data_IF_950860630029
#
_entry.id   IF_950860630029
#
_cell.length_a   1.000
_cell.length_b   1.000
_cell.length_c   1.000
_cell.angle_alpha   90.00
_cell.angle_beta   90.00
_cell.angle_gamma   90.00
#
_symmetry.space_group_name_H-M   'P 1'
#
loop_
_entity.id
_entity.type
_entity.pdbx_description
1 polymer ?
#
# COMPACT_ATOMS: atom_id res chain seq x y z
N UNK A 1 32.70 10.56 10.34
CA UNK A 1 31.72 9.72 11.15
C UNK A 1 31.88 7.97 10.78
N UNK A 2 32.43 7.74 11.44
CA UNK A 2 32.15 6.08 10.76
C UNK A 2 31.19 5.46 11.73
N UNK A 3 30.37 5.39 11.12
CA UNK A 3 28.51 4.87 11.80
C UNK A 3 29.64 3.30 12.06
N UNK A 4 29.96 3.10 12.96
CA UNK A 4 30.21 1.08 13.50
C UNK A 4 28.75 0.27 13.51
N UNK A 5 27.86 0.09 12.98
CA UNK A 5 26.92 -1.06 12.96
C UNK A 5 27.27 -2.24 12.87
N UNK A 6 26.88 -3.19 13.79
CA UNK A 6 27.00 -4.26 13.40
C UNK A 6 26.61 -5.67 12.85
N UNK A 7 27.32 -6.60 12.28
CA UNK A 7 25.66 -7.30 11.75
C UNK A 7 24.67 -7.93 12.12
N UNK A 8 24.49 -8.04 13.91
CA UNK A 8 24.05 -8.32 14.42
C UNK A 8 22.39 -7.00 14.74
N UNK A 9 22.70 -6.15 14.52
CA UNK A 9 21.93 -4.83 14.60
C UNK A 9 21.11 -4.93 13.70
N UNK A 10 21.61 -4.89 11.89
CA UNK A 10 21.25 -5.39 11.24
C UNK A 10 20.42 -6.02 10.98
N UNK A 11 20.75 -7.85 11.37
CA UNK A 11 20.14 -8.47 11.31
C UNK A 11 18.72 -8.39 12.23
N UNK A 12 18.96 -7.64 13.49
CA UNK A 12 17.50 -7.78 14.62
C UNK A 12 16.62 -6.66 13.86
N UNK A 13 16.54 -6.01 12.54
CA UNK A 13 15.99 -4.79 11.83
C UNK A 13 15.71 -5.01 10.37
N UNK A 14 16.42 -6.39 9.48
CA UNK A 14 16.35 -6.76 8.64
C UNK A 14 15.28 -8.26 8.95
N UNK A 15 15.40 -9.44 9.69
CA UNK A 15 14.76 -10.31 10.10
C UNK A 15 13.16 -10.41 10.11
N UNK A 16 12.76 -9.17 11.30
CA UNK A 16 11.60 -9.02 11.23
C UNK A 16 10.85 -8.20 9.72
N UNK A 17 11.66 -7.42 9.39
CA UNK A 17 10.94 -6.82 7.88
C UNK A 17 10.54 -7.89 6.89
N UNK A 18 11.74 -9.21 6.35
CA UNK A 18 11.60 -10.27 5.56
C UNK A 18 10.75 -11.12 5.88
N UNK A 19 10.39 -11.51 7.18
CA UNK A 19 9.54 -12.24 7.39
C UNK A 19 8.04 -11.55 7.64
N UNK A 20 7.66 -10.27 7.52
CA UNK A 20 7.09 -9.65 6.91
C UNK A 20 6.40 -9.43 5.46
N UNK A 21 7.50 -9.74 5.07
CA UNK A 21 7.03 -9.28 3.12
C UNK A 21 6.86 -10.63 2.82
N UNK A 22 7.59 -12.09 3.43
CA UNK A 22 6.86 -13.70 3.06
C UNK A 22 5.94 -13.55 3.71
N UNK A 23 5.57 -13.05 4.81
CA UNK A 23 3.90 -13.67 5.34
C UNK A 23 3.44 -12.87 4.13
N UNK A 24 3.37 -11.68 3.43
CA UNK A 24 2.81 -11.10 2.17
C UNK A 24 2.61 -11.59 1.12
N UNK A 25 4.00 -12.25 0.81
CA UNK A 25 3.27 -12.89 -0.37
C UNK A 25 2.45 -14.50 -0.24
N UNK A 26 2.96 -14.36 0.73
CA UNK A 26 2.09 -16.63 1.06
C UNK A 26 0.12 -16.42 1.22
N UNK A 27 0.38 -15.06 1.87
CA UNK A 27 -1.28 -14.37 2.09
C UNK A 27 -1.31 -14.20 0.29
N UNK A 28 -0.91 -13.88 -0.57
CA UNK A 28 -1.65 -13.54 -2.01
C UNK A 28 -1.26 -15.02 -2.56
N UNK A 29 -0.42 -15.93 -2.22
CA UNK A 29 -0.67 -17.16 -3.35
C UNK A 29 -1.81 -17.86 -2.28
N UNK A 30 -2.15 -17.75 -1.27
CA UNK A 30 -3.46 -18.51 -0.59
C UNK A 30 -4.58 -18.55 -0.93
N UNK A 31 -4.78 -16.57 -0.85
CA UNK A 31 -5.67 -16.20 -1.53
C UNK A 31 -6.43 -16.70 -3.15
N UNK A 32 -5.18 -16.86 -3.61
CA UNK A 32 -5.26 -17.03 -5.23
C UNK A 32 -5.61 -18.63 -5.02
N UNK A 33 -5.15 -19.40 -4.27
CA UNK A 33 -5.29 -21.04 -4.59
C UNK A 33 -6.82 -20.96 -4.09
N UNK A 34 -7.23 -20.59 -3.20
CA UNK A 34 -7.89 -20.47 -2.45
C UNK A 34 -9.81 -20.25 -3.69
N UNK A 35 -9.34 -19.10 -4.51
CA UNK A 35 -10.18 -18.67 -5.57
C UNK A 35 -9.94 -19.37 -6.73
N UNK A 36 -8.83 -20.23 -7.06
CA UNK A 36 -9.11 -20.94 -7.66
C UNK A 36 -9.97 -22.16 -7.71
N UNK A 37 -10.00 -22.56 -6.12
CA UNK A 37 -10.94 -23.87 -6.13
C UNK A 37 -12.58 -23.24 -6.32
N UNK A 38 -12.92 -22.15 -5.79
CA UNK A 38 -14.05 -21.51 -6.13
C UNK A 38 -14.39 -21.13 -7.23
N UNK A 39 -13.67 -21.25 -8.58
CA UNK A 39 -14.36 -20.58 -10.01
C UNK A 39 -13.26 -20.46 -10.44
N UNK A 40 -13.45 -20.36 -12.18
CA UNK A 40 -12.77 -19.64 -12.97
C UNK A 40 -13.18 -18.16 -13.18
N UNK A 41 -14.13 -17.80 -12.80
CA UNK A 41 -15.03 -16.58 -12.83
C UNK A 41 -14.28 -15.78 -11.60
N UNK A 42 -14.46 -15.94 -10.52
CA UNK A 42 -14.00 -15.57 -9.59
C UNK A 42 -12.26 -15.56 -9.28
N UNK A 43 -11.66 -16.42 -9.66
CA UNK A 43 -10.49 -15.96 -9.92
C UNK A 43 -9.82 -15.06 -10.79
N UNK A 44 -10.96 -15.19 -11.94
CA UNK A 44 -10.34 -14.18 -13.18
C UNK A 44 -11.03 -12.68 -12.78
N UNK A 45 -12.18 -12.75 -12.24
CA UNK A 45 -12.49 -10.89 -11.56
C UNK A 45 -11.68 -10.79 -10.37
N UNK A 46 -11.20 -11.77 -9.33
CA UNK A 46 -10.22 -11.06 -8.17
C UNK A 46 -9.00 -10.36 -8.95
N UNK A 47 -8.26 -11.33 -9.70
CA UNK A 47 -6.84 -11.25 -11.00
C UNK A 47 -7.25 -9.38 -10.96
N UNK A 48 -8.36 -9.13 -12.08
CA UNK A 48 -8.26 -8.03 -12.82
C UNK A 48 -8.77 -7.09 -11.80
N UNK A 49 -9.46 -7.10 -10.97
CA UNK A 49 -9.61 -6.30 -9.67
C UNK A 49 -8.22 -6.07 -9.41
N UNK A 50 -7.51 -6.80 -8.84
CA UNK A 50 -6.34 -6.82 -8.31
C UNK A 50 -5.29 -5.62 -8.74
N UNK A 51 -5.44 -6.26 -10.07
CA UNK A 51 -4.21 -5.18 -11.16
C UNK A 51 -4.74 -3.77 -11.14
N UNK A 52 -6.28 -3.53 -11.53
CA UNK A 52 -6.90 -2.14 -10.87
C UNK A 52 -6.53 -1.84 -9.81
N UNK A 53 -6.34 -2.49 -8.89
CA UNK A 53 -6.17 -2.00 -7.07
C UNK A 53 -4.65 -1.64 -7.18
N UNK A 54 -3.83 -2.44 -7.87
CA UNK A 54 -2.44 -2.52 -7.70
C UNK A 54 -1.92 -1.00 -8.54
N UNK A 55 -2.32 -0.87 -9.42
CA UNK A 55 -2.02 0.35 -10.41
C UNK A 55 -2.56 1.78 -9.57
N UNK A 56 -3.84 1.62 -9.39
CA UNK A 56 -3.70 2.97 -8.04
C UNK A 56 -3.35 2.74 -6.86
N UNK A 57 -2.55 1.61 -6.25
CA UNK A 57 -2.05 1.91 -4.96
C UNK A 57 -0.82 2.16 -5.20
N UNK A 58 -0.34 1.97 -6.35
CA UNK A 58 1.41 2.33 -6.73
C UNK A 58 1.76 3.36 -6.63
N UNK A 59 0.63 4.36 -6.77
CA UNK A 59 0.75 6.08 -6.48
C UNK A 59 1.31 6.34 -5.42
N UNK A 60 0.02 6.13 -4.74
CA UNK A 60 0.00 6.46 -3.49
C UNK A 60 1.47 5.83 -2.51
N UNK A 61 1.68 4.90 -2.69
CA UNK A 61 2.75 3.92 -2.77
C UNK A 61 4.10 4.43 -2.72
N UNK A 62 4.10 5.06 -3.38
CA UNK A 62 5.00 5.91 -4.20
C UNK A 62 5.59 7.92 -3.69
N UNK A 63 4.41 7.93 -3.14
CA UNK A 63 4.17 9.32 -2.19
C UNK A 63 5.02 8.60 -0.83
N UNK A 64 4.16 7.53 -0.14
CA UNK A 64 5.16 7.27 0.76
C UNK A 64 6.46 7.04 0.84
N UNK A 65 6.68 6.07 0.35
CA UNK A 65 8.35 5.87 0.12
C UNK A 65 9.29 7.09 0.11
N UNK A 66 8.41 8.14 -1.18
CA UNK A 66 9.46 10.04 -1.07
C UNK A 66 9.29 10.70 0.44
N UNK A 67 8.29 10.72 1.14
CA UNK A 67 8.19 11.00 2.41
C UNK A 67 9.21 10.64 3.46
N UNK A 68 9.33 8.61 3.47
CA UNK A 68 10.24 8.02 4.21
C UNK A 68 11.60 8.61 4.04
N UNK A 69 12.17 8.89 2.58
CA UNK A 69 13.59 9.61 2.34
C UNK A 69 13.29 10.42 2.86
N UNK A 70 12.69 11.09 2.36
CA UNK A 70 13.04 13.00 3.37
C UNK A 70 12.72 13.06 4.34
N UNK A 71 12.21 12.17 5.20
CA UNK A 71 12.44 12.00 7.11
C UNK A 71 13.33 11.81 7.02
N UNK A 72 13.77 10.04 6.23
CA UNK A 72 15.20 9.61 6.18
C UNK A 72 16.61 10.94 6.55
N UNK A 73 16.47 11.40 5.81
CA UNK A 73 17.55 12.74 5.66
C UNK A 73 17.59 13.16 6.51
N UNK A 74 16.13 14.08 6.99
CA UNK A 74 16.19 14.95 8.00
C UNK A 74 16.73 14.13 9.48
N UNK A 75 16.51 13.82 9.24
CA UNK A 75 17.06 12.31 10.85
C UNK A 75 18.23 12.23 10.69
N UNK A 76 18.73 12.20 9.36
CA UNK A 76 20.53 12.01 9.30
C UNK A 76 21.27 13.09 9.75
N UNK A 77 20.76 14.64 9.28
CA UNK A 77 20.96 15.68 9.61
C UNK A 77 20.80 16.52 10.70
N UNK A 78 20.20 15.31 11.65
CA UNK A 78 19.42 16.28 13.23
C UNK A 78 18.92 16.86 13.10
N UNK A 79 18.02 17.50 11.99
CA UNK A 79 17.41 18.49 11.99
C UNK A 79 15.50 18.07 12.61
N UNK A 80 15.38 17.46 14.00
CA UNK A 80 14.25 16.58 14.36
C UNK A 80 13.04 17.39 14.17
N UNK A 81 13.26 19.03 14.64
CA UNK A 81 12.13 19.82 14.78
C UNK A 81 11.09 19.85 13.32
N UNK A 82 12.12 19.67 12.29
CA UNK A 82 11.34 19.69 10.22
C UNK A 82 10.44 18.42 10.32
N UNK A 83 10.90 17.18 10.97
CA UNK A 83 10.57 16.17 11.19
C UNK A 83 9.09 16.30 11.09
N UNK A 84 8.74 16.51 12.11
CA UNK A 84 7.07 16.81 12.25
C UNK A 84 6.15 17.90 11.61
N UNK A 85 6.57 18.44 11.25
CA UNK A 85 6.02 19.28 10.07
C UNK A 85 6.31 18.64 8.55
N UNK A 86 7.30 17.94 8.03
CA UNK A 86 7.47 17.07 7.17
C UNK A 86 6.26 16.06 7.10
N UNK A 87 5.87 15.00 8.11
CA UNK A 87 5.39 14.61 8.43
C UNK A 87 3.78 14.56 8.26
N UNK A 88 2.88 15.75 9.22
CA UNK A 88 1.79 16.27 8.94
C UNK A 88 1.50 16.40 7.50
N UNK A 89 2.22 17.03 6.83
CA UNK A 89 2.41 17.57 5.29
C UNK A 89 2.07 16.41 4.50
N UNK A 90 2.91 15.28 5.06
CA UNK A 90 2.28 14.25 4.34
C UNK A 90 1.11 13.34 4.33
N UNK A 91 0.73 13.42 5.75
CA UNK A 91 -0.34 13.29 6.14
C UNK A 91 -1.64 13.95 5.13
N UNK A 92 -1.71 14.81 5.18
CA UNK A 92 -2.37 15.46 4.57
C UNK A 92 -2.69 15.45 3.59
N UNK A 93 -1.38 15.86 2.30
CA UNK A 93 -0.76 15.38 1.23
C UNK A 93 -1.46 13.88 1.11
N UNK A 94 -0.98 12.64 1.40
CA UNK A 94 -1.60 11.58 1.32
C UNK A 94 -3.30 11.20 1.68
N UNK A 95 -3.83 11.36 2.71
CA UNK A 95 -4.86 12.13 2.74
C UNK A 95 -6.22 12.63 1.49
N UNK A 96 -5.18 13.59 0.81
CA UNK A 96 -5.98 14.04 -0.60
C UNK A 96 -5.79 13.58 -1.63
N UNK A 97 -4.70 12.51 -1.57
CA UNK A 97 -4.47 11.67 -2.44
C UNK A 97 -5.32 10.63 -3.05
N UNK A 98 -5.40 9.93 -1.57
CA UNK A 98 -6.62 8.88 -1.24
C UNK A 98 -7.69 9.44 -1.67
N UNK A 99 -8.47 10.26 -1.22
CA UNK A 99 -9.50 10.90 -1.55
C UNK A 99 -9.63 10.84 -3.15
N UNK A 100 -8.69 11.81 -3.53
CA UNK A 100 -8.93 11.63 -5.45
C UNK A 100 -9.12 10.38 -6.05
N UNK A 101 -7.75 9.74 -5.89
CA UNK A 101 -7.88 8.32 -6.00
C UNK A 101 -9.09 7.11 -6.12
N UNK A 102 -9.46 7.34 -4.71
CA UNK A 102 -11.08 6.59 -4.42
C UNK A 102 -11.95 7.33 -5.11
N UNK A 103 -12.39 8.52 -5.45
CA UNK A 103 -13.09 9.26 -6.47
C UNK A 103 -12.93 8.69 -7.79
N UNK A 104 -11.97 9.20 -8.16
CA UNK A 104 -12.02 8.60 -9.30
C UNK A 104 -12.26 6.68 -9.67
N UNK A 105 -11.56 6.34 -9.11
CA UNK A 105 -11.93 4.84 -9.22
C UNK A 105 -13.02 4.35 -9.27
N UNK A 106 -13.81 5.14 -7.93
CA UNK A 106 -15.69 4.41 -7.82
C UNK A 106 -16.26 5.12 -8.98
N UNK A 107 -16.34 6.45 -9.41
CA UNK A 107 -16.96 7.08 -10.68
C UNK A 107 -16.35 5.65 -11.99
N UNK A 108 -15.34 5.93 -12.10
CA UNK A 108 -14.44 5.36 -13.73
C UNK A 108 -14.69 3.89 -13.69
N UNK A 109 -13.84 3.18 -12.40
CA UNK A 109 -13.88 1.79 -12.85
C UNK A 109 -14.64 1.17 -13.90
N UNK A 110 -16.09 1.42 -13.08
CA UNK A 110 -17.31 0.44 -13.93
C UNK A 110 -17.05 0.65 -15.77
N UNK A 111 -17.15 2.13 -16.03
CA UNK A 111 -16.76 2.55 -17.27
C UNK A 111 -15.21 2.10 -18.12
N UNK A 112 -14.35 1.98 -17.51
CA UNK A 112 -13.09 1.32 -18.14
C UNK A 112 -13.28 -0.24 -17.84
N UNK A 113 -13.37 -0.80 -17.24
CA UNK A 113 -13.73 -2.28 -17.05
C UNK A 113 -14.52 -3.00 -17.63
N UNK A 114 -15.56 -2.38 -18.12
CA UNK A 114 -16.28 -2.36 -19.36
C UNK A 114 -16.01 -2.71 -20.10
N UNK A 115 -15.46 -1.92 -20.81
CA UNK A 115 -14.11 -1.76 -22.25
C UNK A 115 -13.32 -3.07 -21.74
N UNK A 116 -12.67 -3.21 -21.38
CA UNK A 116 -11.53 -4.05 -21.11
C UNK A 116 -12.60 -6.13 -20.68
N UNK A 117 -13.50 -6.08 -20.22
CA UNK A 117 -13.71 -7.42 -19.82
C UNK A 117 -15.07 -7.53 -20.81
N UNK A 118 -14.88 -8.53 -21.98
CA UNK A 118 -16.06 -8.97 -22.88
C UNK A 118 -17.04 -9.43 -21.83
N UNK A 119 -16.77 -10.54 -21.16
CA UNK A 119 -17.46 -11.21 -20.04
C UNK A 119 -18.64 -10.59 -19.06
N UNK A 120 -19.83 -10.76 -19.25
CA UNK A 120 -20.65 -9.95 -18.38
C UNK A 120 -20.53 -10.54 -17.04
N UNK A 121 -20.14 -11.66 -16.87
CA UNK A 121 -20.46 -12.42 -15.67
C UNK A 121 -19.22 -12.38 -14.88
N UNK A 122 -17.92 -12.04 -15.85
CA UNK A 122 -16.30 -11.80 -15.08
C UNK A 122 -16.57 -10.06 -15.23
N UNK A 123 -17.47 -9.53 -15.81
CA UNK A 123 -17.53 -7.82 -15.69
C UNK A 123 -18.04 -7.67 -14.19
N UNK A 124 -19.39 -8.43 -13.86
CA UNK A 124 -20.32 -8.23 -12.81
C UNK A 124 -19.23 -8.82 -11.46
N UNK A 125 -18.87 -9.60 -11.60
CA UNK A 125 -17.59 -10.56 -10.31
C UNK A 125 -17.19 -9.26 -10.10
N UNK A 126 -16.04 -8.87 -11.18
CA UNK A 126 -14.81 -8.20 -10.99
C UNK A 126 -15.16 -6.31 -10.30
N UNK A 127 -16.51 -6.06 -10.76
CA UNK A 127 -16.97 -5.01 -9.74
C UNK A 127 -17.69 -5.42 -8.55
N UNK A 128 -18.12 -6.07 -8.24
CA UNK A 128 -18.17 -6.63 -6.91
C UNK A 128 -16.70 -7.06 -6.18
N UNK A 129 -16.13 -7.45 -6.73
CA UNK A 129 -14.69 -7.27 -5.61
C UNK A 129 -14.05 -5.89 -5.93
N UNK A 130 -14.24 -5.27 -6.79
CA UNK A 130 -13.65 -4.12 -6.82
C UNK A 130 -14.39 -2.69 -5.87
N UNK A 131 -15.19 -2.77 -5.60
CA UNK A 131 -16.48 -2.22 -4.73
C UNK A 131 -15.63 -2.27 -3.09
N UNK A 132 -15.46 -3.36 -2.92
CA UNK A 132 -14.89 -4.24 -1.54
C UNK A 132 -13.12 -3.69 -1.28
N UNK A 133 -12.55 -3.73 -2.51
CA UNK A 133 -10.92 -2.95 -2.35
C UNK A 133 -11.15 -2.00 -2.13
N UNK A 134 -12.00 -1.02 -3.09
CA UNK A 134 -12.02 0.39 -3.17
C UNK A 134 -12.28 1.23 -1.60
N UNK A 135 -13.17 0.75 -0.89
CA UNK A 135 -13.50 0.68 0.59
C UNK A 135 -12.29 0.65 1.05
N UNK A 136 -11.53 -0.90 1.05
CA UNK A 136 -10.40 -1.23 2.00
C UNK A 136 -9.42 -0.14 1.77
N UNK A 137 -8.67 -0.17 0.43
CA UNK A 137 -7.92 1.10 0.22
C UNK A 137 -8.01 2.47 0.87
N UNK A 138 -8.82 3.19 0.95
CA UNK A 138 -9.55 4.43 1.56
C UNK A 138 -8.83 4.24 3.28
N UNK A 139 -9.18 2.90 4.21
CA UNK A 139 -8.66 2.94 5.05
C UNK A 139 -7.08 2.32 5.19
N UNK A 140 -6.89 1.49 4.23
CA UNK A 140 -5.41 1.22 4.02
C UNK A 140 -4.03 2.28 4.40
N UNK A 141 -4.97 3.22 3.26
CA UNK A 141 -3.57 4.62 3.22
C UNK A 141 -4.02 4.96 4.47
N UNK A 142 -4.60 5.60 5.40
CA UNK A 142 -4.58 6.18 6.77
C UNK A 142 -3.64 5.60 7.51
N UNK A 143 -3.46 4.38 7.45
CA UNK A 143 -2.93 3.11 9.04
C UNK A 143 -1.60 3.32 8.11
N UNK A 144 -0.91 3.52 7.07
CA UNK A 144 0.08 2.79 6.60
C UNK A 144 1.47 3.94 7.34
N UNK A 145 0.85 5.10 7.48
CA UNK A 145 2.50 6.32 8.37
C UNK A 145 2.46 6.27 9.21
N UNK A 146 1.23 5.77 10.22
CA UNK A 146 1.87 6.29 11.78
C UNK A 146 2.92 5.13 12.52
N UNK A 147 3.43 4.03 12.25
CA UNK A 147 3.88 3.07 13.27
C UNK A 147 5.61 3.74 12.86
N UNK A 148 5.89 3.41 11.59
CA UNK A 148 7.75 3.41 11.23
C UNK A 148 7.95 4.99 11.71
N UNK A 149 7.28 5.92 11.58
CA UNK A 149 7.71 7.34 11.74
C UNK A 149 7.99 7.89 13.46
N UNK A 150 7.11 7.08 14.48
CA UNK A 150 7.10 6.98 16.07
C UNK A 150 8.01 6.89 16.63
N UNK A 151 8.46 5.02 16.05
CA UNK A 151 10.14 4.42 16.48
C UNK A 151 11.23 5.05 17.07
N UNK A 152 11.37 6.31 15.71
CA UNK A 152 12.58 6.89 16.23
C UNK A 152 12.78 8.20 16.80
N UNK A 153 11.70 8.41 17.55
CA UNK A 153 11.18 10.00 18.57
C UNK A 153 11.54 9.79 19.93
N UNK A 154 11.22 8.29 20.64
CA UNK A 154 11.57 7.79 21.77
C UNK A 154 12.90 6.88 22.58
N UNK A 155 13.60 7.06 21.05
CA UNK A 155 15.21 6.39 21.44
C UNK A 155 15.96 7.72 21.60
N UNK A 156 16.02 8.69 22.52
CA UNK A 156 16.97 9.24 22.75
C UNK A 156 16.79 10.05 24.45
#
# INVERSE_FOLDING_TARGET
>A
MKTHYTTREIWHIAFPILISLLMEQMIGITDTAFLGRVGEVELGASAIAGIFYTVIFMVAYGFSIGAQILIARRNGEKEYSKIGQLFYQGIYFQIGIATILFTLSYFFSPQILRKIIASENIYQATIGYLHWRIFGAFFSFHSSNVPRLLFRYHTN
#
